data_IF_451219418220
#
_entry.id   IF_451219418220
#
_cell.length_a   1.000
_cell.length_b   1.000
_cell.length_c   1.000
_cell.angle_alpha   90.00
_cell.angle_beta   90.00
_cell.angle_gamma   90.00
#
_symmetry.space_group_name_H-M   'P 1'
#
loop_
_entity.id
_entity.type
_entity.pdbx_description
1 polymer ?
#
# COMPACT_ATOMS: atom_id res chain seq x y z
N UNK A 1 -11.51 13.17 11.78
CA UNK A 1 -11.28 11.64 11.28
C UNK A 1 -10.65 11.44 10.23
N UNK A 2 -10.83 12.03 9.51
CA UNK A 2 -9.88 12.73 7.87
C UNK A 2 -8.58 12.41 8.20
N UNK A 3 -8.14 13.39 8.95
CA UNK A 3 -6.85 13.27 9.06
C UNK A 3 -5.81 11.71 10.01
N UNK A 4 -6.58 11.34 10.84
CA UNK A 4 -6.13 9.82 11.36
C UNK A 4 -6.19 9.33 9.99
N UNK A 5 -7.23 8.47 9.11
CA UNK A 5 -7.31 8.04 8.10
C UNK A 5 -5.61 8.31 7.42
N UNK A 6 -5.43 9.33 7.23
CA UNK A 6 -4.50 9.99 6.34
C UNK A 6 -3.47 9.73 7.02
N UNK A 7 -2.93 9.49 8.35
CA UNK A 7 -1.69 8.59 9.08
C UNK A 7 -1.78 7.34 8.71
N UNK A 8 -3.27 6.51 9.15
CA UNK A 8 -2.99 5.20 8.68
C UNK A 8 -2.67 4.78 6.89
N UNK A 9 -2.93 5.82 6.48
CA UNK A 9 -3.08 5.35 5.15
C UNK A 9 -2.15 4.28 4.11
N UNK A 10 -0.93 4.31 4.87
CA UNK A 10 -0.01 3.21 4.22
C UNK A 10 -0.36 1.93 5.00
N UNK A 11 -0.88 2.01 6.45
CA UNK A 11 -1.27 0.51 6.84
C UNK A 11 -2.87 -0.06 6.28
N UNK A 12 -3.74 0.78 5.69
CA UNK A 12 -4.60 0.39 5.39
C UNK A 12 -4.69 -0.17 3.97
N UNK A 13 -3.05 0.86 2.96
CA UNK A 13 -3.12 0.11 1.71
C UNK A 13 -2.60 -0.88 1.90
N UNK A 14 -1.85 -1.23 3.24
CA UNK A 14 -1.07 -2.43 2.98
C UNK A 14 -2.34 -3.79 3.30
N UNK A 15 -3.35 -3.48 4.18
CA UNK A 15 -4.14 -4.50 4.76
C UNK A 15 -5.23 -4.89 3.54
N UNK A 16 -5.42 -3.39 2.75
CA UNK A 16 -6.09 -4.31 1.46
C UNK A 16 -5.14 -5.02 0.66
N UNK A 17 -4.12 -4.63 0.11
CA UNK A 17 -3.52 -5.22 -0.83
C UNK A 17 -3.01 -6.92 0.02
N UNK A 18 -3.09 -6.78 1.36
CA UNK A 18 -3.12 -8.68 2.05
C UNK A 18 -4.30 -8.78 1.52
N UNK A 19 -5.56 -8.46 1.80
CA UNK A 19 -6.54 -9.83 1.66
C UNK A 19 -6.95 -9.60 0.48
N UNK A 20 -6.77 -8.88 -1.12
CA UNK A 20 -6.76 -9.02 -2.73
C UNK A 20 -6.20 -10.25 -2.43
N UNK A 21 -4.89 -10.25 -2.32
CA UNK A 21 -3.69 -11.39 -2.17
C UNK A 21 -4.04 -12.43 -1.80
N UNK A 22 -4.55 -13.06 -0.53
CA UNK A 22 -5.20 -13.82 0.05
C UNK A 22 -6.69 -14.10 -0.84
N UNK A 23 -7.35 -13.63 -1.32
CA UNK A 23 -8.48 -13.63 -1.70
C UNK A 23 -8.11 -14.08 -3.44
N UNK A 24 -7.20 -13.68 -4.05
CA UNK A 24 -6.55 -14.58 -5.50
C UNK A 24 -6.13 -15.76 -5.00
N UNK A 25 -5.76 -15.76 -4.15
CA UNK A 25 -4.51 -17.43 -3.46
C UNK A 25 -6.14 -18.10 -3.27
N UNK A 26 -6.76 -18.32 -2.60
CA UNK A 26 -7.82 -18.80 -2.05
C UNK A 26 -8.60 -19.14 -3.16
N UNK A 27 -9.30 -18.47 -4.04
CA UNK A 27 -10.26 -18.55 -4.52
C UNK A 27 -10.10 -18.39 -6.62
N UNK A 28 -8.89 -18.06 -6.90
CA UNK A 28 -8.26 -18.04 -7.75
C UNK A 28 -7.57 -19.14 -8.79
N UNK A 29 -7.33 -19.96 -7.58
CA UNK A 29 -6.12 -21.17 -8.30
C UNK A 29 -4.50 -20.96 -8.65
N UNK A 30 -4.03 -22.02 -9.30
CA UNK A 30 -2.56 -21.50 -9.19
C UNK A 30 -1.94 -21.41 -10.76
N UNK A 31 -3.40 -20.51 -11.75
CA UNK A 31 -3.08 -20.17 -12.77
C UNK A 31 -2.06 -18.81 -13.40
N UNK A 32 -1.61 -19.21 -14.84
CA UNK A 32 -1.06 -17.61 -15.01
C UNK A 32 -1.53 -15.93 -15.33
N UNK A 33 -2.76 -16.29 -15.14
CA UNK A 33 -3.91 -15.15 -15.10
C UNK A 33 -4.78 -14.46 -13.98
N UNK A 34 -3.79 -15.65 -12.06
CA UNK A 34 -3.86 -15.29 -10.80
C UNK A 34 -2.62 -14.36 -10.66
N UNK A 35 -1.81 -14.44 -11.06
CA UNK A 35 0.07 -13.69 -10.86
C UNK A 35 -0.37 -12.62 -11.88
N UNK A 36 -1.19 -12.40 -13.08
CA UNK A 36 -1.17 -11.39 -13.78
C UNK A 36 -2.35 -10.29 -12.79
N UNK A 37 -3.20 -10.64 -12.47
CA UNK A 37 -4.50 -10.23 -11.52
C UNK A 37 -3.50 -9.59 -10.66
N UNK A 38 -2.78 -10.72 -9.44
CA UNK A 38 -2.47 -10.00 -8.65
C UNK A 38 -1.61 -8.92 -8.81
N UNK A 39 -0.35 -9.23 -9.87
CA UNK A 39 0.76 -8.22 -10.09
C UNK A 39 0.15 -6.87 -10.44
N UNK A 40 -1.42 -6.99 -11.26
CA UNK A 40 -2.09 -5.44 -11.76
C UNK A 40 -2.83 -4.75 -10.28
N UNK A 41 -3.01 -5.98 -9.33
CA UNK A 41 -3.60 -5.24 -8.26
C UNK A 41 -2.62 -4.63 -7.69
N UNK A 42 -1.47 -5.13 -7.30
CA UNK A 42 -0.21 -4.76 -6.65
C UNK A 42 -0.01 -3.52 -6.77
N UNK A 43 0.40 -3.07 -8.43
CA UNK A 43 0.69 -1.66 -8.80
C UNK A 43 -0.37 -0.47 -8.78
N UNK A 44 -1.57 -1.29 -8.94
CA UNK A 44 -2.32 -0.36 -8.76
C UNK A 44 -2.29 0.46 -7.22
N UNK A 45 -2.10 -0.65 -6.28
CA UNK A 45 -1.71 -0.21 -5.12
C UNK A 45 -0.58 0.53 -4.55
N UNK A 46 0.36 0.25 -5.09
CA UNK A 46 1.52 0.61 -5.29
C UNK A 46 1.50 2.15 -5.48
N UNK A 47 0.81 2.25 -6.77
CA UNK A 47 0.42 3.70 -7.69
C UNK A 47 -0.15 4.74 -6.65
N UNK A 48 -1.03 4.00 -5.96
CA UNK A 48 -2.41 4.98 -4.70
C UNK A 48 -1.34 4.92 -3.99
N UNK A 49 -0.22 4.53 -3.62
CA UNK A 49 0.47 4.68 -2.16
C UNK A 49 1.27 5.91 -2.39
N UNK A 50 2.19 5.65 -3.66
CA UNK A 50 3.04 6.72 -4.25
C UNK A 50 2.29 8.35 -4.42
N UNK A 51 1.18 8.11 -4.63
CA UNK A 51 -0.14 8.82 -5.21
C UNK A 51 -0.05 9.99 -4.12
N UNK A 52 -0.52 9.30 -3.04
CA UNK A 52 -0.86 9.67 -1.66
C UNK A 52 0.32 10.12 -0.81
N UNK A 53 1.61 9.83 -1.21
CA UNK A 53 2.88 10.05 -0.26
C UNK A 53 2.83 11.61 -1.32
N UNK A 54 2.63 11.45 -2.85
CA UNK A 54 3.09 12.76 -3.38
C UNK A 54 1.78 13.95 -3.17
N UNK A 55 1.12 13.45 -2.72
CA UNK A 55 0.13 14.45 -2.20
C UNK A 55 0.17 15.27 -0.97
N UNK A 56 0.21 14.25 0.15
CA UNK A 56 0.65 14.79 1.51
C UNK A 56 2.35 15.52 1.61
N UNK A 57 3.10 15.19 0.62
CA UNK A 57 4.68 15.67 0.63
C UNK A 57 4.32 17.15 0.49
N UNK A 58 3.09 17.80 -0.49
CA UNK A 58 3.17 18.85 -1.04
C UNK A 58 2.03 19.77 -0.24
N UNK A 59 1.85 19.20 1.30
CA UNK A 59 1.19 19.75 2.03
C UNK A 59 1.77 20.75 2.42
N UNK A 60 1.72 22.03 2.97
CA UNK A 60 2.23 23.21 3.61
C UNK A 60 1.72 22.90 4.59
N UNK A 61 2.63 22.78 6.20
CA UNK A 61 2.15 22.69 7.73
C UNK A 61 1.91 24.22 7.75
N UNK A 62 0.57 24.57 8.94
CA UNK A 62 0.30 25.76 9.00
C UNK A 62 0.68 25.83 10.41
N UNK A 63 1.26 24.55 11.57
CA UNK A 63 1.51 24.73 12.36
C UNK A 63 2.68 23.73 12.68
N UNK A 64 3.21 23.39 13.90
CA UNK A 64 4.08 22.37 14.28
C UNK A 64 3.89 20.75 14.81
N UNK A 65 2.56 20.68 14.84
CA UNK A 65 1.67 19.50 15.40
C UNK A 65 1.78 18.80 13.86
N UNK A 66 0.79 19.74 12.86
CA UNK A 66 0.60 19.39 11.36
C UNK A 66 1.98 18.81 10.65
N UNK A 67 2.73 19.65 10.79
CA UNK A 67 4.30 18.87 10.35
C UNK A 67 4.81 17.37 10.70
N UNK A 68 4.59 17.26 12.07
CA UNK A 68 4.95 16.19 12.28
C UNK A 68 4.15 15.29 12.15
N UNK A 69 2.59 15.76 11.79
CA UNK A 69 1.22 14.78 11.12
C UNK A 69 2.03 14.14 10.14
N UNK A 70 2.31 15.20 9.14
CA UNK A 70 2.93 15.17 7.80
C UNK A 70 4.02 14.20 7.68
N UNK A 71 4.82 14.34 8.63
CA UNK A 71 6.05 12.99 8.68
C UNK A 71 5.97 11.54 8.93
N UNK A 72 4.38 11.44 9.91
CA UNK A 72 4.33 10.26 10.63
C UNK A 72 3.82 9.95 9.23
N UNK A 73 2.41 10.64 8.89
CA UNK A 73 1.76 9.84 7.52
C UNK A 73 2.72 9.08 6.48
N UNK A 74 4.08 10.43 5.93
CA UNK A 74 4.88 10.21 5.17
C UNK A 74 5.50 8.80 5.46
N UNK A 75 5.80 8.84 6.62
CA UNK A 75 6.63 7.52 7.08
C UNK A 75 5.94 6.11 6.88
N UNK A 76 4.38 6.04 7.34
CA UNK A 76 3.58 5.01 7.53
C UNK A 76 3.44 4.45 5.66
N UNK A 77 2.68 5.81 5.16
CA UNK A 77 3.53 5.33 3.62
C UNK A 77 4.58 4.53 2.98
N UNK A 78 5.20 5.09 3.57
CA UNK A 78 6.77 4.20 2.89
C UNK A 78 6.61 2.79 3.74
N UNK A 79 6.74 2.44 5.07
CA UNK A 79 6.62 1.18 5.20
C UNK A 79 5.35 0.26 5.28
N UNK A 80 3.98 1.21 4.91
CA UNK A 80 3.25 0.43 4.14
C UNK A 80 3.37 -0.19 2.68
N UNK A 81 3.81 0.61 1.73
CA UNK A 81 4.53 0.38 0.68
C UNK A 81 5.45 -0.68 0.57
N UNK A 82 7.11 -0.55 1.52
CA UNK A 82 7.87 -1.53 1.77
C UNK A 82 6.84 -2.78 1.94
N UNK A 83 6.19 -2.98 3.00
CA UNK A 83 5.36 -4.18 3.29
C UNK A 83 4.89 -4.81 2.29
N UNK A 84 3.96 -3.91 1.51
CA UNK A 84 3.15 -4.74 -0.07
C UNK A 84 4.56 -5.05 -0.55
N UNK A 85 5.64 -4.85 -0.88
CA UNK A 85 6.33 -5.06 -1.56
C UNK A 85 7.11 -6.86 -1.84
N UNK A 86 7.24 -6.46 0.09
CA UNK A 86 7.87 -8.03 0.50
C UNK A 86 6.93 -8.45 0.73
N UNK A 87 5.57 -8.80 0.48
CA UNK A 87 4.04 -9.48 0.48
C UNK A 87 4.17 -9.45 -0.52
N UNK A 88 4.46 -8.74 -1.61
CA UNK A 88 4.10 -9.40 -2.89
C UNK A 88 5.38 -10.56 -3.78
N UNK A 89 6.62 -10.21 -2.79
CA UNK A 89 7.86 -11.10 -3.50
C UNK A 89 7.36 -12.87 -3.73
N UNK A 90 6.82 -13.49 -2.61
CA UNK A 90 6.45 -14.68 -2.75
C UNK A 90 5.58 -15.20 -4.09
N UNK A 91 4.85 -14.51 -4.34
CA UNK A 91 4.23 -14.38 -5.75
C UNK A 91 5.63 -14.21 -6.69
N UNK A 92 6.29 -14.01 -6.73
CA UNK A 92 7.00 -13.53 -8.00
C UNK A 92 8.53 -15.05 -8.00
N UNK A 93 8.87 -14.63 -6.27
CA UNK A 93 9.65 -16.06 -6.10
C UNK A 93 9.71 -17.65 -6.07
N UNK A 94 8.42 -17.97 -5.61
CA UNK A 94 7.68 -19.19 -5.68
C UNK A 94 7.20 -19.57 -6.86
N UNK A 95 7.59 -20.42 -7.44
CA UNK A 95 7.17 -21.36 -8.39
C UNK A 95 6.12 -22.43 -7.82
N UNK A 96 5.12 -21.88 -8.25
CA UNK A 96 3.68 -23.21 -7.84
C UNK A 96 3.58 -24.35 -9.00
#
# INVERSE_FOLDING_TARGET
MKSWFIMMGGLVLWAVHFFLLYLLAEFGGSGSGVRLAASLCTLAILGGAVWMFVAVSREVPGDPFARWRRRAAMLALAFGGLGIVFQYLPILLVDR
#
